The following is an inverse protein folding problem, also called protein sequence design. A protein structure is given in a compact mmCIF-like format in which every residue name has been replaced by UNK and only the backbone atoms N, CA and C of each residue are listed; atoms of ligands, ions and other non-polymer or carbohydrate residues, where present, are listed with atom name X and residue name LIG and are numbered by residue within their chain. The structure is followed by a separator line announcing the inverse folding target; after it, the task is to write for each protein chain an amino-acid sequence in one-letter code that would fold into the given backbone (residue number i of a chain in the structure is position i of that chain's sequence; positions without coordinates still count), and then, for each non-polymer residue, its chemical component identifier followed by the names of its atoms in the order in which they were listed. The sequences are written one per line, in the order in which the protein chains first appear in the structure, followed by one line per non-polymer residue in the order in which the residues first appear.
data_IF_863399369211
#
_entry.id   IF_863399369211
#
_cell.length_a   1.000
_cell.length_b   1.000
_cell.length_c   1.000
_cell.angle_alpha   90.00
_cell.angle_beta   90.00
_cell.angle_gamma   90.00
#
_symmetry.space_group_name_H-M   'P 1'
#
loop_
_entity.id
_entity.type
_entity.pdbx_description
1 polymer ?
#
# COMPACT_ATOMS: atom_id res chain seq x y z
N UNK A 1 6.92 18.03 -16.95
CA UNK A 1 5.57 17.32 -16.71
C UNK A 1 5.49 17.65 -15.42
N UNK A 2 5.73 17.79 -14.10
CA UNK A 2 5.34 18.37 -13.08
C UNK A 2 4.68 19.47 -13.24
N UNK A 3 5.18 20.63 -13.78
CA UNK A 3 4.23 21.78 -13.88
C UNK A 3 3.03 21.31 -14.37
N UNK A 4 3.02 20.69 -15.70
CA UNK A 4 1.76 20.38 -16.24
C UNK A 4 0.28 19.15 -15.55
N UNK A 5 1.36 18.61 -15.30
CA UNK A 5 0.37 17.92 -13.88
C UNK A 5 -0.21 18.88 -12.90
N UNK A 6 0.58 19.93 -12.49
CA UNK A 6 -0.04 20.72 -11.58
C UNK A 6 -1.40 21.49 -11.85
N UNK A 7 -0.81 22.16 -13.17
CA UNK A 7 -1.85 23.05 -14.01
C UNK A 7 -3.30 22.03 -14.31
N UNK A 8 -2.62 21.23 -14.45
CA UNK A 8 -3.99 20.10 -15.30
C UNK A 8 -5.00 19.70 -14.23
N UNK A 9 -4.48 19.28 -12.83
CA UNK A 9 -5.60 19.41 -11.80
C UNK A 9 -5.64 20.60 -11.13
N UNK A 10 -4.88 21.11 -11.23
CA UNK A 10 -5.05 21.92 -9.87
C UNK A 10 -4.85 21.67 -8.40
N UNK A 11 -3.66 21.01 -8.39
CA UNK A 11 -3.17 20.92 -7.20
C UNK A 11 -1.31 21.07 -7.17
N UNK A 12 -0.95 21.04 -5.80
CA UNK A 12 0.56 21.46 -5.46
C UNK A 12 1.82 20.07 -5.45
N UNK A 13 2.04 19.16 -6.74
CA UNK A 13 2.93 18.11 -6.11
C UNK A 13 4.03 18.58 -6.18
N UNK A 14 4.93 18.40 -5.07
CA UNK A 14 6.38 18.57 -5.50
C UNK A 14 7.06 17.30 -6.57
N UNK A 15 8.30 17.72 -6.48
CA UNK A 15 9.27 16.10 -6.70
C UNK A 15 9.48 15.42 -6.81
N UNK A 16 9.36 15.38 -5.38
CA UNK A 16 9.49 13.84 -4.33
C UNK A 16 8.45 13.06 -4.69
N UNK A 17 7.01 13.90 -4.46
CA UNK A 17 5.84 13.67 -4.35
C UNK A 17 5.66 12.42 -5.79
N UNK A 18 5.56 12.76 -7.10
CA UNK A 18 5.96 12.76 -8.60
C UNK A 18 6.57 11.65 -8.58
N UNK A 19 7.99 12.00 -7.80
CA UNK A 19 8.81 10.33 -8.09
C UNK A 19 8.68 8.81 -7.35
N UNK A 20 8.06 9.50 -6.05
CA UNK A 20 7.32 8.59 -5.23
C UNK A 20 5.78 8.01 -5.98
N UNK A 21 5.06 8.30 -6.85
CA UNK A 21 3.80 7.98 -7.29
C UNK A 21 4.66 7.23 -9.16
N UNK A 22 5.68 7.13 -9.41
CA UNK A 22 6.10 6.62 -10.46
C UNK A 22 6.66 5.65 -10.01
N UNK A 23 7.56 5.74 -9.15
CA UNK A 23 8.72 4.90 -8.15
C UNK A 23 7.44 3.68 -7.87
N UNK A 24 6.45 4.02 -7.74
CA UNK A 24 5.11 3.00 -6.62
C UNK A 24 3.98 1.66 -8.03
N UNK A 25 4.46 3.18 -9.47
CA UNK A 25 3.54 2.32 -10.52
C UNK A 25 5.01 1.39 -10.98
N UNK A 26 5.96 1.57 -11.24
CA UNK A 26 7.11 0.57 -11.42
C UNK A 26 7.38 -0.96 -10.65
N UNK A 27 7.10 -0.57 -9.10
CA UNK A 27 8.19 -1.29 -8.04
C UNK A 27 6.65 -2.62 -8.13
N UNK A 28 5.53 -2.04 -8.28
CA UNK A 28 4.29 -2.68 -8.15
C UNK A 28 4.32 -3.36 -9.16
N UNK A 29 4.41 -3.06 -10.89
CA UNK A 29 4.72 -3.53 -11.67
C UNK A 29 5.42 -5.00 -11.63
N UNK A 30 6.79 -5.14 -10.87
CA UNK A 30 8.31 -5.97 -10.47
C UNK A 30 7.46 -6.71 -9.61
N UNK A 31 7.06 -6.54 -8.64
CA UNK A 31 6.17 -7.12 -7.36
C UNK A 31 5.32 -8.10 -7.89
N UNK A 32 3.72 -7.64 -8.76
CA UNK A 32 3.15 -8.37 -9.31
C UNK A 32 3.67 -9.64 -10.28
N UNK A 33 4.94 -9.55 -10.73
CA UNK A 33 5.90 -9.74 -11.52
C UNK A 33 6.11 -11.01 -10.82
N UNK A 34 7.08 -10.73 -9.94
CA UNK A 34 8.04 -11.48 -9.24
C UNK A 34 7.11 -12.64 -8.16
N UNK A 35 6.18 -11.91 -7.35
CA UNK A 35 5.37 -12.66 -6.29
C UNK A 35 4.42 -13.05 -6.34
N UNK A 36 3.23 -12.79 -7.72
CA UNK A 36 2.15 -13.13 -8.17
C UNK A 36 2.27 -13.63 -9.39
N UNK A 37 3.31 -14.03 -10.33
CA UNK A 37 3.25 -14.84 -11.64
C UNK A 37 2.32 -14.22 -12.39
N UNK A 38 2.02 -12.98 -12.73
CA UNK A 38 1.67 -11.80 -13.27
C UNK A 38 0.51 -11.24 -13.11
N UNK A 39 -0.19 -12.16 -12.43
CA UNK A 39 -1.50 -11.27 -11.51
C UNK A 39 -1.74 -11.46 -10.50
N UNK A 40 -1.69 -10.31 -9.95
CA UNK A 40 -2.08 -10.09 -8.50
C UNK A 40 -3.60 -10.72 -7.99
N UNK A 41 -3.67 -11.42 -6.92
CA UNK A 41 -4.81 -11.89 -6.08
C UNK A 41 -4.50 -12.07 -4.74
N UNK A 42 -5.78 -11.69 -3.63
CA UNK A 42 -4.41 -11.76 -2.63
C UNK A 42 -4.54 -13.01 -2.21
N UNK A 43 -5.09 -14.36 -2.75
CA UNK A 43 -4.76 -15.67 -2.54
C UNK A 43 -3.80 -15.76 -2.99
N UNK A 44 -2.84 -15.73 -4.44
CA UNK A 44 -1.89 -16.10 -4.76
C UNK A 44 -0.59 -15.32 -4.29
N UNK A 45 -0.74 -13.97 -3.59
CA UNK A 45 0.02 -13.35 -2.95
C UNK A 45 0.49 -13.73 -1.72
N UNK A 46 -0.84 -14.44 -0.91
CA UNK A 46 -0.61 -14.71 0.34
C UNK A 46 -0.12 -16.18 0.05
N UNK A 47 0.07 -17.37 -0.87
CA UNK A 47 0.34 -18.74 -0.97
C UNK A 47 1.94 -18.44 -1.05
N UNK A 48 1.91 -17.20 -1.97
CA UNK A 48 3.62 -16.92 -2.04
C UNK A 48 4.82 -16.50 -0.95
N UNK A 49 3.62 -15.44 -0.36
CA UNK A 49 4.45 -14.95 0.87
C UNK A 49 4.57 -16.02 2.11
N UNK A 50 3.74 -16.82 2.31
CA UNK A 50 4.42 -17.69 2.84
C UNK A 50 5.06 -18.87 2.83
N UNK A 51 6.02 -18.68 1.49
CA UNK A 51 7.46 -19.30 1.38
C UNK A 51 8.23 -18.48 1.73
N UNK A 52 8.30 -17.40 2.68
CA UNK A 52 9.29 -17.01 3.01
C UNK A 52 9.34 -16.54 4.65
N UNK A 53 10.38 -16.49 5.28
CA UNK A 53 10.55 -15.83 6.64
C UNK A 53 10.78 -14.88 7.18
N UNK A 54 9.82 -13.88 7.44
CA UNK A 54 9.71 -12.44 7.07
C UNK A 54 10.91 -12.02 8.63
N UNK A 55 11.35 -11.13 8.77
CA UNK A 55 11.93 -10.53 10.26
C UNK A 55 11.24 -8.87 10.19
N UNK A 56 10.59 -9.05 11.48
CA UNK A 56 9.46 -7.68 12.04
C UNK A 56 9.98 -6.96 12.00
N UNK A 57 11.28 -6.91 12.17
CA UNK A 57 11.83 -5.17 12.15
C UNK A 57 11.96 -4.38 11.24
N UNK A 58 11.84 -5.19 10.03
CA UNK A 58 12.16 -4.58 8.62
C UNK A 58 10.94 -3.83 7.90
N UNK A 59 9.57 -4.51 8.61
CA UNK A 59 8.42 -3.86 8.37
C UNK A 59 7.45 -3.40 9.59
N UNK A 60 8.10 -2.98 10.36
CA UNK A 60 7.79 -2.31 11.81
C UNK A 60 7.81 -1.10 11.51
N UNK A 61 8.59 0.05 10.99
CA UNK A 61 8.15 1.38 10.48
C UNK A 61 7.12 1.70 9.40
N UNK A 62 6.68 0.76 8.31
CA UNK A 62 5.40 0.33 7.52
C UNK A 62 4.64 0.68 8.19
N UNK A 63 4.78 -0.52 8.99
CA UNK A 63 3.36 -1.61 10.02
C UNK A 63 2.72 0.08 10.82
N UNK A 64 3.53 0.78 11.21
CA UNK A 64 3.61 1.56 12.66
C UNK A 64 2.75 2.89 11.55
N UNK A 65 3.48 3.14 10.63
CA UNK A 65 2.83 4.17 10.18
C UNK A 65 1.20 4.11 9.64
N UNK A 66 0.95 2.93 8.83
CA UNK A 66 -0.39 2.06 8.33
C UNK A 66 -1.07 2.46 9.71
N UNK A 67 -0.40 1.15 10.72
CA UNK A 67 -1.46 1.59 11.71
C UNK A 67 -2.03 2.71 12.58
N UNK A 68 -1.22 3.69 12.64
CA UNK A 68 -1.43 4.86 13.08
C UNK A 68 -2.47 5.83 11.96
N UNK A 69 -2.01 5.40 10.83
CA UNK A 69 -2.97 5.97 9.41
C UNK A 69 -4.37 5.58 9.79
N UNK A 70 -4.52 4.42 9.90
CA UNK A 70 -5.92 3.79 9.70
C UNK A 70 -6.58 3.28 11.05
N UNK A 71 -6.19 2.92 12.30
CA UNK A 71 -6.62 2.97 13.47
C UNK A 71 -6.57 4.20 14.24
N UNK A 72 -7.75 4.15 15.32
CA UNK A 72 -7.60 5.02 16.46
C UNK A 72 -9.31 6.05 15.88
N UNK A 73 -9.30 7.58 15.58
CA UNK A 73 -10.08 8.32 15.51
C UNK A 73 -11.34 8.17 14.65
N UNK A 74 -12.04 8.65 14.55
CA UNK A 74 -12.86 8.63 13.17
C UNK A 74 -12.47 9.47 11.68
N UNK A 75 -11.20 10.18 12.03
CA UNK A 75 -10.84 10.44 11.34
C UNK A 75 -10.06 9.54 10.24
N UNK A 76 -9.16 8.57 11.22
CA UNK A 76 -8.22 7.21 10.98
C UNK A 76 -9.53 6.40 10.11
N UNK A 77 -10.96 5.91 10.77
CA UNK A 77 -11.97 5.00 9.84
C UNK A 77 -12.18 5.73 9.15
N UNK A 78 -12.80 6.80 8.71
CA UNK A 78 -12.95 7.55 7.62
C UNK A 78 -11.54 7.43 6.72
N UNK A 79 -10.43 7.19 6.60
CA UNK A 79 -9.09 6.89 5.59
C UNK A 79 -8.97 5.42 5.80
N UNK A 80 -9.68 4.74 6.72
CA UNK A 80 -9.72 3.24 6.50
C UNK A 80 -10.31 2.79 5.55
N UNK A 81 -11.81 3.41 5.40
CA UNK A 81 -13.35 3.07 4.48
C UNK A 81 -12.27 3.60 3.02
N UNK A 82 -11.82 5.26 2.63
CA UNK A 82 -11.80 5.31 1.25
C UNK A 82 -10.56 4.72 0.68
N UNK A 83 -9.78 3.48 2.03
CA UNK A 83 -9.31 2.42 1.38
C UNK A 83 -10.52 1.35 -0.05
N UNK A 84 -11.67 1.87 -0.17
CA UNK A 84 -12.74 1.50 -0.67
C UNK A 84 -12.37 -0.48 -1.33
N UNK A 85 -12.08 -0.97 0.05
CA UNK A 85 -12.24 -2.36 0.15
C UNK A 85 -13.29 -2.97 -0.54
N UNK A 86 -13.33 -3.85 -1.54
CA UNK A 86 -14.67 -4.83 -1.95
C UNK A 86 -14.75 -6.03 -1.29
N UNK A 87 -15.95 -6.19 -1.40
CA UNK A 87 -16.09 -7.81 -0.63
C UNK A 87 -15.17 -8.66 -0.66
N UNK A 88 -14.46 -9.03 -1.18
CA UNK A 88 -13.18 -10.57 -1.26
C UNK A 88 -11.97 -9.55 -1.32
N UNK A 89 -11.55 -8.04 -0.44
CA UNK A 89 -9.99 -7.77 -0.24
C UNK A 89 -9.71 -7.67 1.39
N UNK A 90 -10.68 -8.69 1.52
CA UNK A 90 -10.48 -9.10 2.84
C UNK A 90 -10.03 -7.77 4.53
N UNK A 91 -11.22 -6.92 4.15
CA UNK A 91 -11.24 -5.59 4.67
C UNK A 91 -11.38 -5.88 6.50
N UNK A 92 -12.08 -7.04 7.15
CA UNK A 92 -12.47 -7.84 8.23
C UNK A 92 -10.74 -7.89 8.86
N UNK A 93 -10.29 -8.62 8.10
CA UNK A 93 -8.40 -9.23 8.53
C UNK A 93 -7.71 -8.11 8.79
N UNK A 94 -7.72 -7.21 7.56
CA UNK A 94 -6.92 -6.34 7.83
C UNK A 94 -6.80 -5.09 8.67
N UNK A 95 -8.43 -5.39 9.33
CA UNK A 95 -8.67 -3.98 10.31
C UNK A 95 -8.16 -5.05 11.37
N UNK A 96 -8.26 -6.32 11.80
CA UNK A 96 -7.76 -6.99 13.07
C UNK A 96 -6.41 -7.64 12.95
N UNK A 97 -5.88 -6.97 11.99
CA UNK A 97 -4.18 -7.17 11.95
C UNK A 97 -3.44 -5.79 12.67
N UNK A 98 -4.27 -4.49 12.11
CA UNK A 98 -3.88 -3.31 12.45
C UNK A 98 -4.54 -2.98 13.78
N UNK A 99 -5.38 -3.47 14.38
CA UNK A 99 -5.58 -3.28 15.88
C UNK A 99 -4.94 -3.57 16.83
N UNK A 100 -4.87 -5.16 16.74
CA UNK A 100 -3.83 -6.35 17.22
C UNK A 100 -2.53 -6.16 17.30
N UNK A 101 -1.42 -5.54 18.71
CA UNK A 101 -0.51 -5.51 18.81
C UNK A 101 0.50 -6.82 18.93
N UNK A 102 -0.56 -8.07 19.15
CA UNK A 102 0.50 -9.24 18.91
C UNK A 102 0.08 -10.11 17.47
N UNK A 103 -0.49 -9.07 16.70
CA UNK A 103 -0.34 -9.71 15.29
C UNK A 103 0.89 -10.27 14.37
N UNK A 104 1.50 -11.76 14.23
CA UNK A 104 2.21 -12.29 13.34
C UNK A 104 2.69 -11.31 12.57
N UNK A 105 4.29 -11.52 12.03
CA UNK A 105 4.80 -11.02 11.56
C UNK A 105 4.00 -11.34 9.52
N UNK A 106 3.85 -12.56 9.43
CA UNK A 106 3.20 -13.29 8.10
C UNK A 106 1.51 -12.32 7.85
N UNK A 107 1.30 -11.91 9.49
CA UNK A 107 -0.03 -11.35 8.90
C UNK A 107 0.12 -10.10 8.86
N UNK A 108 1.32 -9.42 9.46
CA UNK A 108 1.60 -8.03 9.05
C UNK A 108 2.03 -7.90 7.47
N UNK A 109 2.85 -8.83 6.89
CA UNK A 109 3.14 -8.27 5.16
C UNK A 109 1.57 -9.14 4.77
N UNK A 110 0.99 -10.08 4.88
CA UNK A 110 -0.08 -9.93 4.07
C UNK A 110 -0.98 -8.56 4.58
N UNK A 111 -1.04 -7.63 5.33
CA UNK A 111 -1.64 -6.65 5.43
C UNK A 111 -1.73 -5.81 5.03
N UNK A 112 -0.45 -5.44 5.28
CA UNK A 112 0.63 -4.53 4.53
C UNK A 112 0.20 -4.82 2.92
N UNK A 113 0.72 -6.00 2.37
CA UNK A 113 0.40 -6.56 0.56
C UNK A 113 -1.27 -5.68 0.48
N UNK A 114 -2.16 -6.35 1.50
CA UNK A 114 -3.09 -6.00 0.67
C UNK A 114 -3.48 -4.12 0.60
N UNK A 115 -3.06 -3.65 1.86
CA UNK A 115 -3.05 -2.04 1.57
C UNK A 115 -1.95 -1.14 0.29
N UNK A 116 -1.38 -1.69 0.48
CA UNK A 116 -0.51 -1.90 -0.75
C UNK A 116 -1.41 -1.70 -2.43
N UNK A 117 -2.18 -3.20 -2.47
CA UNK A 117 -3.00 -3.47 -3.55
C UNK A 117 -4.22 -2.69 -3.29
N UNK A 118 -4.36 -1.97 -2.44
CA UNK A 118 -5.95 -0.96 -2.28
C UNK A 118 -5.58 0.75 -2.64
N UNK A 119 -4.38 0.78 -2.32
CA UNK A 119 -3.61 1.98 -2.96
C UNK A 119 -3.18 1.87 -4.05
N UNK A 120 -3.22 1.25 -4.85
CA UNK A 120 -2.90 0.37 -6.54
C UNK A 120 -4.17 1.14 -7.51
N UNK A 121 -5.03 0.66 -6.96
CA UNK A 121 -6.49 0.37 -7.09
C UNK A 121 -7.10 1.64 -6.74
N UNK A 122 -6.85 2.78 -5.98
CA UNK A 122 -7.36 3.64 -5.60
C UNK A 122 -6.86 4.79 -6.71
N UNK A 123 -5.26 4.74 -6.99
CA UNK A 123 -4.15 5.11 -7.71
C UNK A 123 -4.90 5.15 -9.55
N UNK A 124 -5.04 4.01 -9.65
CA UNK A 124 -5.54 3.88 -11.12
C UNK A 124 -7.12 3.85 -11.43
N UNK A 125 -7.75 3.63 -10.63
CA UNK A 125 -9.51 3.06 -10.50
C UNK A 125 -10.10 3.86 -9.38
N UNK A 126 -9.78 4.09 -8.26
CA UNK A 126 -10.93 3.98 -7.09
C UNK A 126 -10.95 5.87 -6.63
N UNK A 127 -10.92 6.59 -7.31
CA UNK A 127 -11.36 7.90 -7.14
C UNK A 127 -11.48 8.80 -8.67
N UNK A 128 -12.38 9.11 -8.94
CA UNK A 128 -12.52 10.17 -10.38
C UNK A 128 -11.46 11.12 -9.84
N UNK A 129 -10.53 11.69 -9.06
CA UNK A 129 -10.39 12.97 -8.57
C UNK A 129 -9.19 12.89 -7.94
N UNK A 130 -7.97 12.88 -9.27
CA UNK A 130 -6.71 12.94 -8.97
C UNK A 130 -6.09 14.12 -8.22
N UNK A 131 -6.81 15.00 -7.83
CA UNK A 131 -6.92 16.07 -6.76
C UNK A 131 -6.53 15.58 -5.50
N UNK A 132 -6.57 14.48 -5.03
CA UNK A 132 -6.07 14.11 -3.76
C UNK A 132 -4.92 13.57 -3.52
N UNK A 133 -4.18 13.27 -4.89
CA UNK A 133 -2.81 12.91 -5.13
C UNK A 133 -1.64 13.23 -4.42
N UNK A 134 -1.61 14.36 -3.75
CA UNK A 134 -0.73 14.99 -3.18
C UNK A 134 -1.03 14.59 -1.45
N UNK A 135 -2.21 13.98 -0.86
CA UNK A 135 -2.73 13.65 0.22
C UNK A 135 -2.12 12.16 0.49
N UNK A 136 -1.38 11.72 -0.56
CA UNK A 136 -1.05 10.20 -0.78
C UNK A 136 0.08 10.38 -0.76
N UNK A 137 1.26 11.37 -1.11
CA UNK A 137 2.20 10.82 -0.96
C UNK A 137 2.76 9.90 0.28
N UNK A 138 3.15 10.49 0.81
CA UNK A 138 3.87 9.45 2.12
C UNK A 138 3.23 8.26 1.99
N UNK A 139 1.85 7.76 1.43
CA UNK A 139 1.56 6.32 1.45
C UNK A 139 2.19 5.70 0.35
N UNK A 140 2.54 6.58 -0.53
CA UNK A 140 3.28 6.03 -1.80
C UNK A 140 4.90 5.69 -1.19
N UNK A 141 5.11 6.38 -0.72
CA UNK A 141 6.67 6.45 0.02
C UNK A 141 6.76 5.60 1.19
N UNK A 142 5.56 4.81 1.52
CA UNK A 142 5.76 3.84 2.42
C UNK A 142 5.30 2.08 2.09
N UNK A 143 4.70 2.19 0.74
CA UNK A 143 4.10 1.35 0.13
C UNK A 143 5.27 1.20 -0.64
N UNK A 144 5.89 1.85 -1.10
CA UNK A 144 8.07 1.69 -1.93
C UNK A 144 8.68 1.49 -0.78
N UNK A 145 8.52 1.79 0.13
CA UNK A 145 10.18 1.08 0.66
C UNK A 145 9.59 -0.20 1.28
N UNK A 146 7.88 -0.72 1.98
CA UNK A 146 7.23 -1.92 1.75
C UNK A 146 7.61 -2.54 0.86
N UNK A 147 7.40 -2.33 -0.41
CA UNK A 147 7.68 -3.11 -1.48
C UNK A 147 8.76 -3.63 -1.94
N UNK A 148 10.11 -2.64 -1.95
CA UNK A 148 11.60 -2.86 -2.09
C UNK A 148 12.23 -3.71 -1.21
N UNK A 149 11.64 -3.27 0.40
CA UNK A 149 11.89 -4.74 1.15
C UNK A 149 11.33 -5.76 1.22
N UNK A 150 10.32 -5.90 0.93
CA UNK A 150 9.57 -7.23 0.72
C UNK A 150 10.21 -8.08 -0.75
N UNK A 151 10.48 -7.09 -1.51
CA UNK A 151 11.18 -8.19 -2.90
C UNK A 151 12.45 -8.37 -2.45
N UNK A 152 13.51 -7.92 -1.42
CA UNK A 152 14.61 -8.75 -1.06
C UNK A 152 14.71 -9.92 -0.86
N UNK A 153 13.44 -10.95 -0.26
CA UNK A 153 12.65 -12.13 -0.36
C UNK A 153 12.98 -12.89 -1.14
N UNK A 154 12.93 -12.48 -2.43
CA UNK A 154 12.33 -13.21 -3.72
C UNK A 154 14.03 -13.08 -4.42
N UNK A 155 14.26 -14.21 -5.38
CA UNK A 155 15.53 -14.21 -6.50
C UNK A 155 15.25 -13.00 -8.05
#
# INVERSE_FOLDING_TARGET
MINWINQKLNINLDPNGLESIKDFSLIWNIFERIVCGMRFTINTAEVSLNQNQFQQAEFQACYDYFRNRYTGDAVALNRFDHLNFRPNDRRAYVRQVLEDPASSIADIVLALTIIVYRLRNNLFHGEKDMRFIEGQVDNFEQANAFLKTLLNYYP
#
